data_IF_856562062986
#
_entry.id   IF_856562062986
#
_cell.length_a   1.000
_cell.length_b   1.000
_cell.length_c   1.000
_cell.angle_alpha   90.00
_cell.angle_beta   90.00
_cell.angle_gamma   90.00
#
_symmetry.space_group_name_H-M   'P 1'
#
loop_
_entity.id
_entity.type
_entity.pdbx_description
1 polymer ?
#
# COMPACT_ATOMS: atom_id res chain seq x y z
N UNK A 1 18.52 -13.58 6.29
CA UNK A 1 17.36 -14.42 6.94
C UNK A 1 16.80 -15.32 5.67
N UNK A 2 16.65 -16.46 5.25
CA UNK A 2 15.81 -16.65 4.00
C UNK A 2 13.97 -16.44 4.36
N UNK A 3 13.65 -15.97 3.13
CA UNK A 3 12.03 -15.42 3.36
C UNK A 3 11.17 -16.82 2.91
N UNK A 4 10.46 -16.70 4.19
CA UNK A 4 9.37 -18.00 3.94
C UNK A 4 8.08 -18.17 2.80
N UNK A 5 8.75 -18.23 1.70
CA UNK A 5 7.63 -17.95 0.46
C UNK A 5 6.77 -18.91 0.45
N UNK A 6 6.88 -19.87 0.58
CA UNK A 6 5.71 -21.30 1.07
C UNK A 6 4.32 -20.73 2.22
N UNK A 7 5.06 -20.02 3.04
CA UNK A 7 4.02 -19.61 4.14
C UNK A 7 3.10 -18.72 3.33
N UNK A 8 3.95 -17.61 2.29
CA UNK A 8 2.86 -16.45 1.53
C UNK A 8 2.10 -17.35 0.32
N UNK A 9 2.57 -18.34 -0.15
CA UNK A 9 1.75 -19.05 -0.90
C UNK A 9 0.63 -19.58 -0.80
N UNK A 10 0.25 -20.16 0.83
CA UNK A 10 -1.10 -20.53 1.36
C UNK A 10 -1.49 -19.38 1.61
N UNK A 11 -1.03 -18.67 2.16
CA UNK A 11 -1.62 -17.28 2.46
C UNK A 11 -2.48 -16.32 1.21
N UNK A 12 -2.08 -16.25 0.44
CA UNK A 12 -2.18 -15.74 -1.28
C UNK A 12 -3.09 -16.65 -2.07
N UNK A 13 -2.84 -18.41 -1.81
CA UNK A 13 -4.35 -18.88 -2.63
C UNK A 13 -5.12 -18.82 -1.36
N UNK A 14 -5.50 -18.83 -0.24
CA UNK A 14 -6.34 -17.87 0.89
C UNK A 14 -7.29 -16.80 0.74
N UNK A 15 -6.33 -15.97 -0.02
CA UNK A 15 -6.78 -14.61 -0.08
C UNK A 15 -7.23 -14.43 -1.57
N UNK A 16 -6.56 -15.47 -2.36
CA UNK A 16 -7.85 -15.66 -4.06
C UNK A 16 -8.82 -16.36 -3.66
N UNK A 17 -8.98 -17.29 -3.01
CA UNK A 17 -9.92 -17.77 -2.68
C UNK A 17 -11.47 -17.29 -2.37
N UNK A 18 -10.97 -15.81 -1.66
CA UNK A 18 -12.13 -14.85 -1.17
C UNK A 18 -13.07 -14.77 -2.49
N UNK A 19 -14.46 -14.52 -1.89
CA UNK A 19 -15.87 -14.08 -2.63
C UNK A 19 -15.95 -13.13 -2.16
N UNK A 20 -15.47 -11.75 -2.43
CA UNK A 20 -15.71 -10.17 -2.04
C UNK A 20 -17.08 -10.18 -2.92
N UNK A 21 -17.94 -9.92 -1.90
CA UNK A 21 -18.95 -9.61 -2.26
C UNK A 21 -19.30 -8.73 -2.53
N UNK A 22 -20.70 -7.90 -2.59
CA UNK A 22 -20.56 -5.89 -2.51
C UNK A 22 -19.91 -5.38 -1.29
N UNK A 23 -19.18 -6.26 -0.28
CA UNK A 23 -18.53 -5.97 0.68
C UNK A 23 -17.55 -4.75 1.37
N UNK A 24 -17.04 -5.12 0.44
CA UNK A 24 -15.28 -4.19 0.72
C UNK A 24 -15.25 -3.39 -0.49
N UNK A 25 -15.89 -2.10 0.95
CA UNK A 25 -15.99 -0.53 -0.17
C UNK A 25 -14.68 0.02 0.18
N UNK A 26 -13.98 0.59 -0.68
CA UNK A 26 -12.86 1.37 -0.46
C UNK A 26 -13.07 2.72 -1.14
N UNK A 27 -11.95 3.61 -0.89
CA UNK A 27 -11.86 4.86 -1.49
C UNK A 27 -10.73 5.69 -1.35
N UNK A 28 -10.12 6.76 -2.20
CA UNK A 28 -8.95 7.08 -2.20
C UNK A 28 -9.13 7.89 -1.05
N UNK A 29 -7.31 8.02 -0.52
CA UNK A 29 -7.39 8.54 0.91
C UNK A 29 -7.07 7.81 1.50
N UNK A 30 -8.22 6.86 1.98
CA UNK A 30 -8.19 5.74 2.82
C UNK A 30 -7.00 5.36 3.21
N UNK A 31 -6.79 4.82 4.52
CA UNK A 31 -5.42 4.22 4.87
C UNK A 31 -6.41 2.34 5.04
N UNK A 32 -5.29 1.34 4.79
CA UNK A 32 -5.91 0.07 5.31
C UNK A 32 -4.69 -0.98 5.32
N UNK A 33 -4.84 -1.47 6.43
CA UNK A 33 -3.63 -2.94 6.38
C UNK A 33 -4.30 -3.60 5.29
N UNK A 34 -3.28 -4.23 4.90
CA UNK A 34 -2.91 -4.97 3.39
C UNK A 34 -2.19 -6.17 3.16
N UNK A 35 -2.60 -7.03 2.45
CA UNK A 35 -1.73 -8.55 2.26
C UNK A 35 -0.93 -8.08 1.07
N UNK A 36 0.13 -7.21 1.45
CA UNK A 36 1.57 -7.16 0.22
C UNK A 36 2.05 -8.48 0.01
N UNK A 37 1.88 -9.33 1.03
CA UNK A 37 2.71 -10.92 0.89
C UNK A 37 4.59 -10.24 0.83
N UNK A 38 4.97 -11.36 0.76
CA UNK A 38 6.59 -11.10 0.60
C UNK A 38 6.43 -11.17 -0.78
N UNK A 39 7.73 -10.58 -1.32
CA UNK A 39 8.13 -9.89 -2.52
C UNK A 39 9.80 -10.40 -2.95
N UNK A 40 10.31 -10.14 -3.97
CA UNK A 40 11.44 -10.41 -3.90
C UNK A 40 12.65 -8.80 -4.35
N UNK A 41 13.71 -9.25 -3.73
CA UNK A 41 14.55 -8.15 -3.87
C UNK A 41 14.54 -6.64 -3.06
N UNK A 42 14.16 -5.91 -3.62
CA UNK A 42 14.23 -4.54 -2.92
C UNK A 42 12.76 -4.26 -2.68
N UNK A 43 11.83 -4.72 -2.99
CA UNK A 43 10.57 -4.38 -2.89
C UNK A 43 9.53 -4.59 -1.53
N UNK A 44 8.83 -3.88 -1.49
CA UNK A 44 8.32 -3.61 0.36
C UNK A 44 7.63 -4.88 0.67
N UNK A 45 8.19 -5.55 1.62
CA UNK A 45 7.53 -7.30 1.77
C UNK A 45 6.72 -6.95 2.99
N UNK A 46 5.59 -7.52 3.06
CA UNK A 46 4.64 -7.69 4.56
C UNK A 46 4.92 -7.94 5.79
N UNK A 47 4.78 -8.11 6.62
CA UNK A 47 4.89 -8.46 7.89
C UNK A 47 3.60 -9.50 8.82
N UNK A 48 3.50 -10.21 9.68
CA UNK A 48 3.08 -10.98 10.50
C UNK A 48 2.54 -12.24 9.48
N UNK A 49 1.61 -12.55 10.13
CA UNK A 49 0.49 -13.82 9.63
C UNK A 49 0.22 -13.78 8.28
N UNK A 50 -0.22 -12.47 8.50
CA UNK A 50 -0.98 -11.76 7.25
C UNK A 50 -0.35 -11.35 6.21
N UNK A 51 1.12 -11.32 6.15
CA UNK A 51 2.25 -10.44 5.21
C UNK A 51 1.42 -9.17 5.08
N UNK A 52 1.08 -8.59 6.27
CA UNK A 52 0.35 -7.33 5.95
C UNK A 52 1.17 -5.90 6.34
N UNK A 53 1.23 -5.02 5.86
CA UNK A 53 1.22 -3.42 5.67
C UNK A 53 0.24 -2.72 5.61
N UNK A 54 0.25 -1.52 6.14
CA UNK A 54 -0.38 -0.18 6.31
C UNK A 54 -0.42 0.18 4.88
N UNK A 55 -1.24 0.42 4.00
CA UNK A 55 -1.17 1.24 2.54
C UNK A 55 -1.82 2.01 2.43
N UNK A 56 -1.97 3.21 1.27
CA UNK A 56 -2.40 4.26 1.09
C UNK A 56 -3.16 3.93 0.07
N UNK A 57 -4.66 4.33 0.01
CA UNK A 57 -5.41 3.93 -1.37
C UNK A 57 -5.16 5.15 -2.00
N UNK A 58 -3.82 5.03 -3.37
CA UNK A 58 -4.24 6.25 -4.24
C UNK A 58 -5.33 6.54 -5.39
N UNK A 59 -5.09 4.90 -6.30
CA UNK A 59 -6.34 4.98 -6.86
C UNK A 59 -7.42 3.69 -7.33
N UNK A 60 -8.76 3.85 -7.39
CA UNK A 60 -9.84 2.87 -7.44
C UNK A 60 -9.81 2.87 -8.93
N UNK A 61 -9.75 1.99 -9.63
CA UNK A 61 -9.96 1.81 -11.01
C UNK A 61 -11.57 1.21 -11.21
N UNK A 62 -12.15 0.03 -10.08
CA UNK A 62 -12.86 -0.69 -9.76
C UNK A 62 -12.84 -1.04 -8.66
N UNK A 63 -14.09 -1.77 -8.48
CA UNK A 63 -14.72 -2.44 -7.22
C UNK A 63 -13.25 -3.57 -6.86
N UNK A 64 -12.43 -4.34 -7.76
CA UNK A 64 -11.81 -4.90 -7.70
C UNK A 64 -10.09 -4.88 -7.80
N UNK A 65 -9.89 -3.98 -8.17
CA UNK A 65 -8.46 -3.03 -8.88
C UNK A 65 -8.26 -1.33 -7.97
N UNK A 66 -7.28 -1.62 -7.70
CA UNK A 66 -6.30 -0.67 -6.88
C UNK A 66 -5.19 -0.44 -7.13
N UNK A 67 -4.91 1.22 -7.44
CA UNK A 67 -3.23 1.31 -6.81
C UNK A 67 -3.11 1.86 -5.30
N UNK A 68 -1.77 1.14 -4.93
CA UNK A 68 -1.81 1.44 -3.41
C UNK A 68 -0.43 1.74 -3.06
N UNK A 69 0.09 2.27 -1.91
CA UNK A 69 1.47 3.22 -1.40
C UNK A 69 1.73 2.34 -0.32
N UNK A 70 2.32 1.77 -0.24
CA UNK A 70 2.90 1.31 0.94
C UNK A 70 3.32 2.22 2.11
N UNK A 71 2.95 1.67 3.37
CA UNK A 71 3.57 3.19 4.15
C UNK A 71 4.73 2.31 5.04
N UNK A 72 5.41 3.21 6.13
CA UNK A 72 6.61 2.42 7.13
C UNK A 72 6.20 3.25 8.31
N UNK A 73 6.39 2.60 9.13
CA UNK A 73 6.59 3.69 10.83
C UNK A 73 7.72 3.83 10.87
N UNK A 74 8.96 3.25 10.31
CA UNK A 74 10.39 4.20 10.58
C UNK A 74 10.52 5.36 9.53
N UNK A 75 11.17 6.28 10.65
CA UNK A 75 11.41 7.58 9.72
C UNK A 75 12.08 7.76 9.19
N UNK A 76 12.28 7.72 7.68
CA UNK A 76 13.17 7.64 6.46
C UNK A 76 12.90 9.18 5.80
N UNK A 77 14.61 9.67 5.89
CA UNK A 77 14.60 10.64 4.98
C UNK A 77 15.19 10.35 3.71
N UNK A 78 14.36 11.27 2.57
CA UNK A 78 14.94 10.82 1.03
C UNK A 78 13.72 11.26 0.26
N UNK A 79 13.69 11.40 -1.06
CA UNK A 79 12.66 12.18 -2.16
C UNK A 79 11.91 10.95 -2.40
N UNK A 80 12.12 9.53 -2.04
CA UNK A 80 11.13 8.70 -2.13
C UNK A 80 9.94 8.47 -1.10
N UNK A 81 10.10 9.29 0.02
CA UNK A 81 9.17 9.20 1.20
C UNK A 81 8.45 10.37 1.51
N UNK A 82 7.13 10.07 1.66
CA UNK A 82 6.53 11.59 2.14
C UNK A 82 5.61 11.17 4.09
N UNK A 83 5.93 12.16 4.24
CA UNK A 83 5.07 12.01 5.73
C UNK A 83 3.51 12.05 5.44
N UNK A 84 2.54 11.04 6.04
CA UNK A 84 1.24 11.67 5.99
C UNK A 84 0.76 11.18 7.53
N UNK A 85 -0.39 11.99 7.59
CA UNK A 85 -0.61 12.19 8.77
C UNK A 85 -2.56 11.28 8.86
N UNK A 86 -2.75 10.32 9.48
CA UNK A 86 -3.64 9.13 9.96
C UNK A 86 -4.57 9.14 11.10
N UNK A 87 -5.47 8.76 11.45
CA UNK A 87 -6.39 8.42 12.71
C UNK A 87 -5.33 7.81 13.62
N UNK A 88 -4.54 6.78 13.14
CA UNK A 88 -3.56 6.03 14.08
C UNK A 88 -2.12 6.91 14.37
N UNK A 89 -1.83 7.79 14.12
CA UNK A 89 -0.64 8.36 13.74
C UNK A 89 0.05 9.08 12.77
N UNK A 90 1.28 9.31 12.49
CA UNK A 90 1.92 9.70 11.24
C UNK A 90 2.58 8.31 10.82
N UNK A 91 2.65 8.49 9.26
CA UNK A 91 3.68 7.01 8.68
C UNK A 91 4.12 7.72 7.77
N UNK A 92 5.14 7.33 6.90
CA UNK A 92 5.65 7.37 6.10
C UNK A 92 5.14 6.83 4.52
N UNK A 93 4.51 7.35 3.20
CA UNK A 93 4.10 7.06 1.94
C UNK A 93 5.56 6.72 1.33
N UNK A 94 5.69 5.45 1.25
CA UNK A 94 6.87 4.70 -0.04
C UNK A 94 6.45 5.16 -1.39
N UNK A 95 6.70 6.30 -1.50
CA UNK A 95 6.05 6.65 -3.26
C UNK A 95 6.61 5.43 -4.26
N UNK A 96 8.06 5.30 -4.39
CA UNK A 96 8.82 4.71 -5.27
C UNK A 96 7.87 2.88 -5.18
N UNK A 97 7.26 2.58 -4.45
CA UNK A 97 7.01 1.44 -4.32
C UNK A 97 5.18 1.14 -4.39
N UNK A 98 4.70 2.26 -5.30
CA UNK A 98 3.63 2.21 -5.83
C UNK A 98 3.38 1.18 -6.62
N UNK A 99 2.03 0.63 -6.42
CA UNK A 99 1.65 -0.72 -7.03
C UNK A 99 0.15 -1.49 -7.05
N UNK A 100 0.01 -1.67 -8.29
CA UNK A 100 -1.44 -2.60 -8.37
C UNK A 100 -1.53 -3.90 -7.26
N UNK A 101 -2.96 -3.46 -6.74
CA UNK A 101 -3.10 -4.86 -5.85
C UNK A 101 -4.67 -5.00 -6.26
N UNK A 102 -5.14 -6.11 -6.10
CA UNK A 102 -6.57 -6.19 -5.57
C UNK A 102 -7.08 -6.09 -4.58
N UNK A 103 -8.32 -5.76 -4.02
CA UNK A 103 -9.08 -5.53 -3.06
C UNK A 103 -9.37 -6.16 -2.37
N UNK A 104 -9.16 -8.03 -2.86
CA UNK A 104 -9.24 -9.18 -1.91
C UNK A 104 -8.45 -8.95 -1.02
N UNK A 105 -7.24 -8.43 -0.94
CA UNK A 105 -5.55 -7.93 -0.45
C UNK A 105 -6.17 -7.13 0.89
N UNK A 106 -7.05 -6.32 1.30
CA UNK A 106 -7.43 -5.72 1.69
C UNK A 106 -8.27 -6.36 3.40
N UNK A 107 -7.65 -5.73 4.67
CA UNK A 107 -8.18 -6.62 5.28
C UNK A 107 -9.06 -5.95 6.58
N UNK A 108 -8.34 -4.08 7.17
CA UNK A 108 -9.14 -3.73 7.67
C UNK A 108 -8.76 -2.27 7.40
N UNK A 109 -9.46 -1.04 7.60
CA UNK A 109 -9.45 0.04 7.48
C UNK A 109 -8.59 0.49 8.68
N UNK A 110 -7.69 2.07 8.50
CA UNK A 110 -6.93 2.37 9.49
C UNK A 110 -7.54 4.02 9.89
N UNK A 111 -7.67 4.59 9.01
CA UNK A 111 -8.11 5.58 8.86
C UNK A 111 -8.14 6.57 7.50
N UNK A 112 -8.16 7.63 7.64
CA UNK A 112 -8.35 8.84 5.79
C UNK A 112 -7.04 9.86 6.24
N UNK A 113 -6.53 9.80 5.16
CA UNK A 113 -5.46 11.28 5.26
C UNK A 113 -6.45 12.66 4.66
N UNK A 114 -5.60 13.96 5.24
CA UNK A 114 -6.37 14.86 4.77
C UNK A 114 -6.46 15.33 3.24
N UNK A 115 -6.78 16.19 2.62
CA UNK A 115 -6.97 16.48 0.71
C UNK A 115 -5.88 16.44 0.77
N UNK A 116 -5.01 17.70 1.43
CA UNK A 116 -3.96 18.60 1.12
C UNK A 116 -2.88 17.76 0.93
N UNK A 117 -2.47 16.68 1.99
CA UNK A 117 -1.48 15.77 2.05
C UNK A 117 -1.58 14.95 1.16
N UNK A 118 -2.60 14.24 0.63
CA UNK A 118 -2.98 13.37 -0.81
C UNK A 118 -2.77 13.93 -2.05
N UNK A 119 -2.69 15.45 -2.28
CA UNK A 119 -2.26 16.25 -3.36
C UNK A 119 -0.95 16.36 -3.71
N UNK A 120 -0.06 16.48 -2.28
CA UNK A 120 1.01 16.54 -2.26
C UNK A 120 1.60 14.86 -3.08
N UNK A 121 1.38 13.89 -2.26
CA UNK A 121 1.41 12.43 -2.82
C UNK A 121 1.14 11.98 -4.26
N UNK A 122 -0.14 12.62 -4.77
CA UNK A 122 -0.12 12.84 -6.38
C UNK A 122 0.34 13.19 -7.39
N UNK A 123 1.11 14.55 -7.30
CA UNK A 123 1.76 15.28 -7.57
C UNK A 123 3.40 14.66 -7.38
N UNK A 124 4.02 14.20 -6.37
CA UNK A 124 5.20 13.35 -6.10
C UNK A 124 5.16 12.14 -7.23
N UNK A 125 4.20 11.04 -6.80
CA UNK A 125 4.10 10.39 -8.02
C UNK A 125 4.07 10.29 -9.88
N UNK A 126 3.34 11.34 -9.17
CA UNK A 126 3.80 11.95 -10.96
C UNK A 126 4.29 12.24 -11.64
N UNK A 127 5.40 13.21 -10.25
CA UNK A 127 6.74 13.73 -10.94
C UNK A 127 7.38 12.86 -11.43
N UNK A 128 7.41 11.23 -10.59
CA UNK A 128 8.39 10.26 -11.31
C UNK A 128 7.89 9.71 -12.85
N UNK A 129 6.69 9.91 -12.94
CA UNK A 129 6.31 9.62 -14.53
C UNK A 129 6.48 10.98 -15.98
N UNK A 130 6.80 12.04 -15.14
CA UNK A 130 6.75 13.30 -16.00
C UNK A 130 8.49 13.38 -15.69
N UNK A 131 9.42 13.14 -14.75
CA UNK A 131 10.38 13.77 -15.07
C UNK A 131 11.13 12.56 -15.14
N UNK A 132 12.16 11.99 -16.14
CA UNK A 132 13.38 11.17 -15.69
C UNK A 132 13.75 11.69 -14.14
N UNK A 133 14.08 10.95 -13.57
CA UNK A 133 14.73 11.14 -12.19
C UNK A 133 16.06 12.06 -12.72
N UNK A 134 15.97 13.16 -11.71
CA UNK A 134 17.79 13.24 -11.92
C UNK A 134 18.54 12.41 -10.91
N UNK A 135 19.88 12.10 -11.80
CA UNK A 135 20.49 10.98 -11.60
C UNK A 135 21.34 11.19 -10.75
#
# INVERSE_FOLDING_TARGET
>A
MAKAFDAWNIVKKRIDSKNIGTEVFFHEREVWWCSVGLNIGVESDGKNAHFERPVLIFRKFNGHMLWVVPLTSKQHEGVHFYRISHDRGASFACLSQLKTISSKRLLRKIGMIAENEFDHVRVRIAGYIKNRAPR
#
